data_IF_882688030710
#
_entry.id   IF_882688030710
#
_cell.length_a   1.000
_cell.length_b   1.000
_cell.length_c   1.000
_cell.angle_alpha   90.00
_cell.angle_beta   90.00
_cell.angle_gamma   90.00
#
_symmetry.space_group_name_H-M   'P 1'
#
loop_
_entity.id
_entity.type
_entity.pdbx_description
1 polymer ?
#
# COMPACT_ATOMS: atom_id res chain seq x y z
N UNK A 1 -19.05 4.42 -5.66
CA UNK A 1 -19.40 5.59 -6.45
C UNK A 1 -18.94 5.04 -8.19
N UNK A 2 -17.99 4.32 -8.45
CA UNK A 2 -17.68 3.31 -9.41
C UNK A 2 -19.17 2.81 -10.20
N UNK A 3 -19.78 1.72 -9.28
CA UNK A 3 -20.91 1.22 -9.49
C UNK A 3 -21.97 2.10 -10.06
N UNK A 4 -22.13 2.97 -9.39
CA UNK A 4 -23.76 4.05 -10.00
C UNK A 4 -23.19 4.91 -10.54
N UNK A 5 -21.34 5.01 -11.39
CA UNK A 5 -21.13 6.20 -12.62
C UNK A 5 -21.27 4.91 -13.90
N UNK A 6 -20.99 3.27 -13.56
CA UNK A 6 -20.73 2.91 -14.74
C UNK A 6 -22.61 2.55 -15.43
N UNK A 7 -23.42 2.39 -14.31
CA UNK A 7 -25.14 2.21 -14.13
C UNK A 7 -25.85 3.35 -14.88
N UNK A 8 -25.00 4.85 -14.78
CA UNK A 8 -25.57 5.87 -15.41
C UNK A 8 -24.98 6.33 -16.77
N UNK A 9 -24.14 5.98 -16.75
CA UNK A 9 -22.90 6.83 -18.09
C UNK A 9 -22.14 5.69 -18.74
N UNK A 10 -21.98 4.39 -18.79
CA UNK A 10 -21.84 3.71 -19.34
C UNK A 10 -20.00 3.39 -19.06
N UNK A 11 -19.59 1.91 -19.09
CA UNK A 11 -18.12 2.11 -19.25
C UNK A 11 -17.34 2.94 -19.45
N UNK A 12 -17.43 3.29 -20.92
CA UNK A 12 -16.62 4.16 -21.86
C UNK A 12 -16.25 5.35 -21.05
N UNK A 13 -17.32 6.61 -20.70
CA UNK A 13 -17.18 7.46 -20.46
C UNK A 13 -17.20 7.30 -18.89
N UNK A 14 -17.32 6.67 -18.08
CA UNK A 14 -17.03 6.44 -16.80
C UNK A 14 -14.97 6.92 -16.73
N UNK A 15 -14.50 5.45 -17.45
CA UNK A 15 -12.91 5.22 -17.62
C UNK A 15 -12.33 6.68 -17.86
N UNK A 16 -13.04 7.88 -19.16
CA UNK A 16 -12.79 8.65 -19.67
C UNK A 16 -12.45 10.10 -18.45
N UNK A 17 -13.78 10.33 -17.46
CA UNK A 17 -13.58 11.03 -16.24
C UNK A 17 -12.73 10.57 -15.65
N UNK A 18 -12.24 9.51 -14.95
CA UNK A 18 -11.36 9.00 -14.10
C UNK A 18 -9.83 9.31 -15.01
N UNK A 19 -9.69 9.47 -16.07
CA UNK A 19 -8.23 9.56 -17.20
C UNK A 19 -8.46 10.89 -16.93
N UNK A 20 -9.47 12.53 -16.87
CA UNK A 20 -9.12 13.70 -16.90
C UNK A 20 -8.98 13.98 -15.57
N UNK A 21 -9.59 13.46 -14.18
CA UNK A 21 -9.48 13.64 -13.29
C UNK A 21 -7.66 13.64 -13.04
N UNK A 22 -7.19 11.99 -13.16
CA UNK A 22 -5.94 12.03 -13.12
C UNK A 22 -4.78 12.89 -14.17
N UNK A 23 -5.12 13.48 -15.53
CA UNK A 23 -4.55 14.34 -16.13
C UNK A 23 -4.27 15.62 -15.17
N UNK A 24 -5.72 16.42 -14.52
CA UNK A 24 -5.56 17.61 -13.93
C UNK A 24 -5.16 17.75 -13.03
N UNK A 25 -4.53 16.49 -12.25
CA UNK A 25 -4.46 16.25 -11.13
C UNK A 25 -2.44 16.48 -10.83
N UNK A 26 -2.30 15.16 -12.02
CA UNK A 26 -0.76 15.21 -12.67
C UNK A 26 -0.23 16.59 -13.01
N UNK A 27 -0.67 17.42 -13.60
CA UNK A 27 -0.54 18.16 -14.21
C UNK A 27 -0.42 19.62 -12.94
N UNK A 28 -1.41 19.45 -12.32
CA UNK A 28 -0.91 20.72 -10.75
C UNK A 28 0.11 19.79 -10.22
N UNK A 29 0.30 18.66 -9.85
CA UNK A 29 1.90 17.95 -9.75
C UNK A 29 2.63 18.22 -10.21
N UNK A 30 2.99 18.48 -11.04
CA UNK A 30 3.96 18.22 -12.74
C UNK A 30 4.40 20.39 -12.48
N UNK A 31 3.32 20.58 -11.87
CA UNK A 31 3.58 22.53 -12.04
C UNK A 31 3.73 22.89 -10.56
N UNK A 32 3.62 22.49 -9.73
CA UNK A 32 3.47 22.59 -8.18
C UNK A 32 4.96 21.51 -7.78
N UNK A 33 5.31 20.52 -8.30
CA UNK A 33 6.92 20.28 -7.56
C UNK A 33 7.62 20.83 -8.10
N UNK A 34 8.38 21.33 -7.18
CA UNK A 34 10.07 21.76 -7.28
C UNK A 34 11.48 20.73 -6.74
N UNK A 35 12.08 20.47 -7.68
CA UNK A 35 12.92 20.16 -6.96
C UNK A 35 13.91 20.60 -6.08
N UNK A 36 13.86 19.94 -5.00
CA UNK A 36 14.90 20.38 -3.58
C UNK A 36 16.56 20.04 -3.67
N UNK A 37 17.15 19.36 -4.81
CA UNK A 37 17.73 19.11 -5.06
C UNK A 37 18.29 19.69 -6.42
N UNK A 38 19.60 20.35 -6.16
CA UNK A 38 20.06 20.95 -7.39
C UNK A 38 20.36 20.15 -8.08
N UNK A 39 20.20 19.85 -9.82
CA UNK A 39 20.34 19.05 -10.80
C UNK A 39 22.04 18.90 -10.99
N UNK A 40 22.64 18.60 -9.86
CA UNK A 40 24.00 17.64 -9.86
C UNK A 40 23.94 17.02 -11.27
N UNK A 41 24.84 17.30 -12.15
CA UNK A 41 25.70 16.77 -13.17
C UNK A 41 26.04 15.22 -13.33
N UNK A 42 24.58 14.34 -13.21
CA UNK A 42 25.42 12.98 -12.48
C UNK A 42 25.04 12.06 -13.87
N UNK A 43 26.11 11.41 -14.28
CA UNK A 43 26.10 10.27 -15.00
C UNK A 43 25.38 9.40 -14.41
N UNK A 44 23.97 9.50 -14.65
CA UNK A 44 22.95 8.31 -14.01
C UNK A 44 23.07 6.93 -14.73
N UNK A 45 23.77 6.01 -14.18
CA UNK A 45 23.97 5.09 -15.27
C UNK A 45 23.02 4.00 -14.96
N UNK A 46 22.15 3.84 -15.85
CA UNK A 46 20.66 3.46 -15.85
C UNK A 46 20.56 2.12 -15.53
N UNK A 47 21.76 1.42 -15.34
CA UNK A 47 21.63 0.04 -14.54
C UNK A 47 22.12 0.16 -13.13
N UNK A 48 21.29 -0.39 -12.59
CA UNK A 48 21.91 -0.22 -10.99
C UNK A 48 23.27 -0.94 -11.16
N UNK A 49 24.33 -0.31 -10.05
CA UNK A 49 25.10 -0.90 -9.65
C UNK A 49 25.33 -2.35 -9.05
N UNK A 50 25.74 -3.92 -9.52
CA UNK A 50 26.18 -4.97 -8.46
C UNK A 50 25.76 -4.91 -7.15
N UNK A 51 26.54 -3.83 -6.83
CA UNK A 51 26.39 -3.20 -5.24
C UNK A 51 24.79 -3.33 -4.65
N UNK A 52 24.03 -2.89 -5.28
CA UNK A 52 22.81 -2.74 -4.65
C UNK A 52 22.22 -4.14 -4.10
N UNK A 53 22.20 -5.17 -4.95
CA UNK A 53 21.89 -6.82 -4.98
C UNK A 53 22.74 -7.50 -3.89
N UNK A 54 24.21 -6.62 -3.13
CA UNK A 54 25.09 -7.18 -2.30
C UNK A 54 24.69 -7.00 -0.61
N UNK A 55 23.70 -5.36 -1.25
CA UNK A 55 23.58 -5.03 0.25
C UNK A 55 21.85 -5.67 0.95
N UNK A 56 23.38 -6.68 1.76
CA UNK A 56 22.29 -7.68 2.52
C UNK A 56 20.80 -7.10 3.31
N UNK A 57 21.28 -5.77 3.83
CA UNK A 57 19.91 -4.96 4.44
C UNK A 57 19.15 -5.00 3.76
N UNK A 58 18.96 -4.37 2.05
CA UNK A 58 17.86 -3.92 0.66
C UNK A 58 17.82 -5.25 0.68
N UNK A 59 18.45 -6.41 0.54
CA UNK A 59 17.53 -7.40 -0.26
C UNK A 59 16.88 -8.13 0.67
N UNK A 60 17.11 -8.59 2.48
CA UNK A 60 16.28 -9.05 3.28
C UNK A 60 15.08 -7.81 3.47
N UNK A 61 15.20 -6.36 2.80
CA UNK A 61 13.87 -6.19 3.28
C UNK A 61 12.86 -6.06 2.20
N UNK A 62 13.73 -5.93 0.80
CA UNK A 62 12.79 -6.21 -0.50
C UNK A 62 12.36 -7.56 -0.49
N UNK A 63 12.99 -8.49 -0.17
CA UNK A 63 12.32 -9.95 0.18
C UNK A 63 10.82 -10.09 0.99
N UNK A 64 11.18 -9.51 2.04
CA UNK A 64 10.07 -8.63 3.17
C UNK A 64 9.12 -8.56 2.72
N UNK A 65 9.11 -7.44 1.72
CA UNK A 65 8.14 -6.35 1.27
C UNK A 65 7.71 -7.58 -0.22
N UNK A 66 8.00 -8.45 -0.69
CA UNK A 66 7.74 -9.09 -1.71
C UNK A 66 6.54 -10.45 -1.02
N UNK A 67 7.00 -10.67 0.49
CA UNK A 67 6.22 -11.76 0.56
C UNK A 67 5.36 -11.18 1.59
N UNK A 68 5.43 -9.82 1.99
CA UNK A 68 4.34 -9.24 2.71
C UNK A 68 3.28 -8.78 1.24
N UNK A 69 3.66 -8.12 0.84
CA UNK A 69 2.45 -7.67 -1.02
C UNK A 69 1.88 -9.01 -1.24
N UNK A 70 2.29 -10.16 -1.10
CA UNK A 70 1.70 -11.22 -1.86
C UNK A 70 0.70 -11.94 -0.74
N UNK A 71 0.88 -11.33 0.59
CA UNK A 71 -0.17 -11.79 1.30
C UNK A 71 -1.21 -10.52 1.62
N UNK A 72 -0.92 -9.58 1.38
CA UNK A 72 -1.49 -8.29 1.59
C UNK A 72 -3.09 -8.51 0.55
N UNK A 73 -2.96 -8.66 -0.38
CA UNK A 73 -3.75 -8.36 -1.49
C UNK A 73 -4.93 -9.28 -1.15
N UNK A 74 -4.70 -10.70 -0.52
CA UNK A 74 -5.41 -11.76 -0.33
C UNK A 74 -6.77 -11.13 0.87
N UNK A 75 -6.86 -10.45 1.85
CA UNK A 75 -8.01 -10.06 2.41
C UNK A 75 -8.57 -8.84 1.23
N UNK A 76 -8.07 -8.17 0.70
CA UNK A 76 -8.67 -6.68 -0.59
C UNK A 76 -9.16 -7.36 -1.18
N UNK A 77 -9.18 -9.02 -1.86
CA UNK A 77 -10.41 -9.36 -2.85
C UNK A 77 -10.62 -10.24 -2.20
N UNK A 78 -10.45 -10.86 -1.16
CA UNK A 78 -11.41 -12.27 -0.90
C UNK A 78 -12.74 -11.93 0.34
N UNK A 79 -12.14 -10.84 1.27
CA UNK A 79 -12.70 -10.28 1.93
C UNK A 79 -14.44 -10.41 1.67
N UNK A 80 -14.40 -9.58 0.64
CA UNK A 80 -16.06 -8.98 0.08
C UNK A 80 -17.03 -10.62 -0.31
N UNK A 81 -16.25 -11.79 -0.64
CA UNK A 81 -16.95 -12.80 -1.08
C UNK A 81 -16.71 -13.69 0.24
N UNK A 82 -16.06 -13.90 1.18
CA UNK A 82 -15.99 -14.47 2.31
C UNK A 82 -17.45 -14.20 3.24
N UNK A 83 -17.48 -12.92 2.82
CA UNK A 83 -18.77 -11.86 3.91
C UNK A 83 -20.46 -12.53 2.97
N UNK A 84 -20.41 -12.61 1.58
CA UNK A 84 -21.29 -13.04 1.25
C UNK A 84 -21.32 -14.75 1.16
N UNK A 85 -20.74 -15.31 1.66
CA UNK A 85 -20.81 -16.73 1.82
C UNK A 85 -21.47 -16.81 3.68
N UNK A 86 -20.86 -16.16 4.28
CA UNK A 86 -21.04 -16.15 5.61
C UNK A 86 -22.72 -15.59 5.61
N UNK A 87 -23.55 -15.02 4.83
CA UNK A 87 -24.99 -14.95 4.31
C UNK A 87 -25.10 -13.38 4.87
N UNK A 88 -24.13 -12.20 4.40
CA UNK A 88 -24.44 -10.95 4.60
C UNK A 88 -24.69 -10.61 3.23
N UNK A 89 -24.99 -9.68 3.10
CA UNK A 89 -26.00 -9.00 1.94
C UNK A 89 -25.19 -8.50 0.75
N UNK A 90 -25.08 -9.18 -0.67
CA UNK A 90 -24.11 -8.41 -1.45
C UNK A 90 -23.94 -6.87 -1.49
N UNK A 91 -24.90 -5.97 -1.20
CA UNK A 91 -24.92 -4.94 -0.40
C UNK A 91 -24.12 -4.40 0.44
N UNK A 92 -23.82 -5.25 1.58
CA UNK A 92 -23.12 -4.80 2.83
C UNK A 92 -21.69 -5.58 2.60
N UNK A 93 -21.51 -6.50 1.77
CA UNK A 93 -20.11 -6.72 1.99
C UNK A 93 -19.57 -5.58 1.02
N UNK A 94 -20.17 -4.71 0.19
CA UNK A 94 -19.44 -3.74 -0.60
C UNK A 94 -18.75 -2.73 0.41
N UNK A 95 -19.64 -2.56 1.24
CA UNK A 95 -18.97 -1.82 2.74
C UNK A 95 -18.23 -2.10 3.02
N UNK A 96 -17.72 -3.49 3.66
CA UNK A 96 -16.35 -3.84 4.00
C UNK A 96 -15.19 -3.52 3.22
N UNK A 97 -15.29 -3.35 2.14
CA UNK A 97 -13.54 -2.94 1.58
C UNK A 97 -14.03 -1.51 2.05
N UNK A 98 -14.87 -0.55 1.55
CA UNK A 98 -15.42 1.12 2.10
C UNK A 98 -14.68 0.52 3.53
N UNK A 99 -14.87 0.16 4.70
CA UNK A 99 -14.46 0.48 6.18
C UNK A 99 -12.57 0.08 6.24
N UNK A 100 -12.56 -1.16 5.32
CA UNK A 100 -11.07 -1.01 5.44
C UNK A 100 -10.17 -0.10 5.16
N UNK A 101 -10.51 0.05 3.54
CA UNK A 101 -10.09 1.73 2.85
C UNK A 101 -10.02 2.99 4.20
N UNK A 102 -11.20 2.73 4.75
CA UNK A 102 -11.16 3.90 5.74
C UNK A 102 -9.76 3.65 7.16
N UNK A 103 -10.03 2.12 7.66
CA UNK A 103 -9.24 2.44 8.37
C UNK A 103 -7.57 2.36 7.88
N UNK A 104 -6.96 2.15 6.73
CA UNK A 104 -6.17 2.82 5.91
C UNK A 104 -5.57 3.92 6.26
N UNK A 105 -6.34 5.02 6.00
CA UNK A 105 -6.51 6.16 5.85
C UNK A 105 -5.71 6.53 7.51
N UNK A 106 -6.34 6.25 8.36
CA UNK A 106 -5.35 6.06 9.56
C UNK A 106 -4.15 5.40 9.52
N UNK A 107 -4.05 4.69 9.02
CA UNK A 107 -2.50 3.45 8.78
C UNK A 107 -1.98 4.16 8.16
N UNK A 108 -2.27 5.03 6.95
CA UNK A 108 -1.40 5.90 6.18
C UNK A 108 -0.48 6.77 6.98
N UNK A 109 -1.33 8.03 7.66
CA UNK A 109 -0.98 9.17 8.56
C UNK A 109 -0.29 8.59 9.79
N UNK A 110 -1.10 8.03 10.77
CA UNK A 110 -0.46 7.99 11.70
C UNK A 110 1.03 7.60 11.91
N UNK A 111 1.05 6.10 11.57
CA UNK A 111 2.52 5.08 11.61
C UNK A 111 3.65 6.78 11.23
N UNK A 112 3.91 6.95 9.70
CA UNK A 112 4.72 7.63 9.15
C UNK A 112 5.27 9.03 10.33
N UNK A 113 4.05 9.78 11.16
CA UNK A 113 4.08 10.52 11.81
C UNK A 113 5.11 10.18 13.05
N UNK A 114 4.41 8.86 13.93
CA UNK A 114 5.20 8.29 15.18
C UNK A 114 6.76 7.21 14.88
N UNK A 115 6.95 7.53 13.47
CA UNK A 115 8.08 6.38 12.72
C UNK A 115 9.64 7.69 12.73
N UNK A 116 9.16 8.88 13.12
CA UNK A 116 9.93 9.86 13.39
C UNK A 116 10.42 10.10 14.41
N UNK A 117 9.73 9.98 15.17
CA UNK A 117 10.10 9.38 17.12
C UNK A 117 10.74 8.30 17.75
N UNK A 118 9.87 7.46 17.12
CA UNK A 118 10.42 5.84 17.73
C UNK A 118 10.63 5.05 17.11
N UNK A 119 11.62 5.54 15.15
CA UNK A 119 12.03 5.06 14.36
C UNK A 119 11.39 4.34 13.46
N UNK A 120 11.42 3.79 12.11
CA UNK A 120 10.96 2.96 11.14
C UNK A 120 10.63 2.09 11.31
N UNK A 121 11.92 1.59 11.15
CA UNK A 121 11.74 -0.31 11.53
C UNK A 121 11.49 -0.61 12.64
N UNK A 122 10.91 -0.10 13.39
CA UNK A 122 10.41 -0.45 14.91
C UNK A 122 8.93 -0.32 15.02
N UNK A 123 8.56 0.54 14.30
CA UNK A 123 7.09 0.52 14.19
C UNK A 123 6.66 -0.96 12.69
N UNK A 124 7.16 -1.28 11.72
CA UNK A 124 7.10 -1.45 10.70
C UNK A 124 7.11 -2.62 10.78
N UNK A 125 8.19 -3.33 11.53
CA UNK A 125 8.08 -4.58 12.19
C UNK A 125 6.66 -5.49 13.02
N UNK A 126 6.35 -4.41 14.30
CA UNK A 126 5.23 -5.14 14.67
C UNK A 126 3.99 -5.26 13.86
N UNK A 127 4.29 -3.79 13.08
CA UNK A 127 2.91 -3.53 12.18
C UNK A 127 2.64 -4.70 11.19
N UNK A 128 3.51 -5.17 10.77
CA UNK A 128 3.27 -6.38 9.78
C UNK A 128 3.76 -7.92 10.50
N UNK A 129 3.63 -7.62 12.10
CA UNK A 129 3.44 -9.19 12.47
C UNK A 129 2.03 -8.94 12.32
N UNK A 130 1.52 -8.03 13.23
CA UNK A 130 -0.16 -8.09 13.52
C UNK A 130 -0.82 -7.77 12.49
N UNK A 131 -0.59 -7.77 11.50
CA UNK A 131 -1.23 -7.86 10.01
C UNK A 131 -1.43 -9.25 9.92
N UNK A 132 -0.29 -9.73 9.59
CA UNK A 132 -0.02 -11.49 9.58
C UNK A 132 -0.89 -12.37 10.69
N UNK A 133 -0.83 -11.65 12.30
CA UNK A 133 -1.66 -12.72 13.23
C UNK A 133 -3.19 -12.19 12.61
N UNK A 134 -3.22 -10.81 12.78
CA UNK A 134 -5.08 -11.08 12.18
C UNK A 134 -5.27 -11.78 10.57
N UNK A 135 -4.53 -11.56 9.98
CA UNK A 135 -5.19 -12.56 8.45
C UNK A 135 -4.89 -13.90 8.98
N UNK A 136 -4.01 -14.71 9.72
CA UNK A 136 -4.24 -15.67 9.47
C UNK A 136 -5.02 -15.86 10.97
N UNK A 137 -5.43 -15.80 12.04
CA UNK A 137 -6.33 -16.16 13.06
C UNK A 137 -7.39 -15.73 13.45
N UNK A 138 -7.56 -14.07 13.15
CA UNK A 138 -8.57 -13.31 13.03
C UNK A 138 -9.67 -13.93 12.04
N UNK A 139 -9.09 -13.75 10.80
CA UNK A 139 -10.07 -14.36 9.65
C UNK A 139 -10.60 -15.51 9.88
N UNK A 140 -9.80 -16.56 10.79
CA UNK A 140 -10.74 -18.17 11.01
C UNK A 140 -12.05 -17.72 11.88
N UNK A 141 -11.60 -17.20 12.88
CA UNK A 141 -12.74 -16.63 13.67
C UNK A 141 -14.09 -15.62 13.27
N UNK A 142 -13.85 -14.84 12.11
CA UNK A 142 -14.82 -14.12 11.65
C UNK A 142 -16.41 -14.96 11.54
N UNK A 143 -17.04 -15.12 12.06
CA UNK A 143 -18.68 -15.58 11.80
C UNK A 143 -19.73 -14.52 11.88
N UNK A 144 -19.19 -13.23 12.20
CA UNK A 144 -20.60 -12.08 12.20
C UNK A 144 -19.92 -11.04 11.50
N UNK A 145 -21.24 -10.65 11.14
CA UNK A 145 -20.66 -8.94 10.66
C UNK A 145 -20.01 -7.93 10.77
N UNK A 146 -20.65 -8.28 12.23
CA UNK A 146 -20.01 -7.33 13.49
C UNK A 146 -18.30 -7.44 13.64
N UNK A 147 -18.09 -8.88 13.57
CA UNK A 147 -16.81 -9.31 13.40
C UNK A 147 -15.89 -9.26 12.37
N UNK A 148 -16.39 -9.57 11.20
CA UNK A 148 -16.18 -9.16 9.76
C UNK A 148 -15.47 -7.54 9.39
N UNK A 149 -16.37 -6.43 9.35
CA UNK A 149 -16.20 -5.10 9.36
C UNK A 149 -15.34 -4.77 10.57
N UNK A 150 -14.89 -4.97 11.87
CA UNK A 150 -14.00 -4.58 12.93
C UNK A 150 -12.46 -5.26 12.19
N UNK A 151 -12.63 -6.57 11.32
CA UNK A 151 -11.65 -7.30 10.63
C UNK A 151 -11.08 -6.53 9.62
N UNK A 152 -11.70 -6.19 9.02
CA UNK A 152 -11.27 -4.95 7.84
C UNK A 152 -10.83 -3.85 8.40
N UNK A 153 -11.46 -2.94 9.44
CA UNK A 153 -10.59 -1.69 9.64
C UNK A 153 -9.35 -2.03 10.24
N UNK A 154 -9.24 -2.56 11.29
CA UNK A 154 -7.85 -3.10 11.98
C UNK A 154 -6.65 -3.48 11.00
N UNK A 155 -7.55 -4.36 9.76
CA UNK A 155 -6.34 -4.95 9.06
C UNK A 155 -6.08 -3.78 7.98
N UNK A 156 -7.45 -3.12 7.79
CA UNK A 156 -6.77 -2.10 6.64
C UNK A 156 -6.22 -0.88 7.32
N UNK A 157 -5.85 -0.70 8.71
CA UNK A 157 -5.26 0.04 9.21
C UNK A 157 -3.18 -0.39 9.41
N UNK A 158 -3.34 -1.95 9.51
CA UNK A 158 -2.16 -2.03 9.50
C UNK A 158 -1.81 -2.33 8.13
N UNK A 159 -2.21 -2.46 7.24
CA UNK A 159 -1.75 -2.93 5.82
C UNK A 159 -1.79 -1.50 5.09
N UNK A 160 -2.64 -0.23 5.62
CA UNK A 160 -1.60 0.99 5.38
C UNK A 160 -0.78 1.63 5.81
N UNK A 161 -0.50 1.14 7.46
CA UNK A 161 1.14 1.47 7.91
C UNK A 161 2.08 0.46 7.14
N UNK A 162 2.17 -0.57 6.73
CA UNK A 162 3.29 -1.37 5.88
C UNK A 162 3.46 -0.29 4.32
N UNK A 163 2.31 -0.01 4.04
CA UNK A 163 2.68 0.81 2.56
C UNK A 163 2.94 2.07 2.61
N UNK A 164 2.75 2.85 3.69
CA UNK A 164 3.57 4.46 3.77
C UNK A 164 4.52 4.02 4.41
N UNK A 165 4.98 3.02 5.17
CA UNK A 165 6.30 2.94 5.96
C UNK A 165 7.64 1.94 4.83
N UNK A 166 7.01 1.75 3.81
CA UNK A 166 7.91 0.84 2.98
C UNK A 166 9.11 1.67 2.01
N UNK A 167 8.49 3.07 2.03
CA UNK A 167 9.75 4.12 1.24
C UNK A 167 10.59 4.55 2.39
N UNK A 168 9.88 4.97 3.27
CA UNK A 168 10.38 5.66 4.24
C UNK A 168 11.73 4.72 4.99
N UNK A 169 11.27 3.65 5.02
CA UNK A 169 12.51 2.39 5.33
C UNK A 169 13.62 1.99 4.60
N UNK A 170 13.24 2.23 3.17
CA UNK A 170 14.20 2.16 1.73
C UNK A 170 14.89 3.54 2.34
N UNK A 171 14.63 4.44 2.54
CA UNK A 171 15.11 5.82 1.87
C UNK A 171 16.18 5.86 3.43
N UNK A 172 15.96 5.54 4.59
CA UNK A 172 17.09 4.53 5.69
C UNK A 172 18.27 4.48 5.00
N UNK A 173 18.46 3.46 4.77
CA UNK A 173 19.49 2.17 4.43
C UNK A 173 20.04 2.61 3.17
N UNK A 174 19.16 3.57 2.72
CA UNK A 174 19.97 3.87 1.36
C UNK A 174 20.49 5.42 1.20
N UNK A 175 21.62 6.02 0.40
CA UNK A 175 22.09 7.11 0.37
C UNK A 175 20.96 7.98 -0.45
N UNK A 176 21.04 9.32 -0.01
CA UNK A 176 19.66 10.33 -0.93
C UNK A 176 19.96 9.86 -2.54
N UNK A 177 21.07 9.55 -2.91
CA UNK A 177 21.60 9.75 -4.58
C UNK A 177 21.31 8.46 -4.95
N UNK A 178 20.94 7.61 -4.85
CA UNK A 178 20.63 6.14 -4.78
C UNK A 178 19.08 5.64 -4.67
N UNK A 179 18.42 6.50 -4.27
CA UNK A 179 17.04 6.21 -3.21
C UNK A 179 15.76 5.78 -4.17
N UNK A 180 15.71 7.11 -5.51
CA UNK A 180 15.14 7.08 -6.64
C UNK A 180 15.26 5.31 -6.71
N UNK A 181 16.03 5.13 -7.35
CA UNK A 181 16.82 3.58 -8.23
C UNK A 181 15.97 2.30 -7.78
N UNK A 182 16.47 2.58 -6.07
CA UNK A 182 16.43 1.99 -5.17
C UNK A 182 14.79 1.26 -4.70
N UNK A 183 13.68 2.55 -4.34
CA UNK A 183 12.97 2.36 -4.68
C UNK A 183 12.15 1.34 -5.35
N UNK A 184 12.77 1.96 -6.72
CA UNK A 184 12.24 1.33 -8.32
C UNK A 184 12.18 0.30 -8.43
N UNK A 185 13.96 -0.34 -8.02
CA UNK A 185 13.82 -1.86 -7.50
C UNK A 185 13.05 -2.30 -6.28
N UNK A 186 12.56 -2.34 -5.56
CA UNK A 186 11.81 -2.94 -4.77
C UNK A 186 10.21 -2.51 -5.18
N UNK A 187 9.84 -1.83 -5.90
CA UNK A 187 8.59 -1.87 -6.26
C UNK A 187 7.98 -2.99 -7.82
N UNK A 188 9.58 -2.60 -8.69
CA UNK A 188 9.59 -3.66 -9.52
C UNK A 188 9.50 -5.38 -9.26
N UNK A 189 10.03 -5.65 -7.93
CA UNK A 189 10.02 -6.74 -7.59
C UNK A 189 8.64 -6.93 -6.78
N UNK A 190 8.02 -6.08 -5.73
CA UNK A 190 6.55 -6.63 -5.58
C UNK A 190 5.77 -6.29 -6.21
N UNK A 191 5.90 -6.06 -7.35
CA UNK A 191 4.87 -6.06 -8.31
C UNK A 191 4.38 -7.57 -9.05
N UNK A 192 5.63 -8.32 -8.52
CA UNK A 192 5.25 -9.94 -8.96
C UNK A 192 4.86 -10.34 -7.64
N UNK A 193 4.02 -9.90 -6.46
CA UNK A 193 3.10 -10.44 -5.40
C UNK A 193 2.32 -10.09 -5.37
#
# INVERSE_FOLDING_TARGET
MYRQLFAQIGFGWAVRISGFMCLVLCTISCATVTSRIPPGRKNTKLVPSAKVVRDTPFVLLVAGCLLINFALFIPFVYLADYSIYRGVSSRTSFYIISAMNAGSIFGRIAPPFLADSIGRFNIVVPSTFLMGTLALVFWMFTRSLVAIVLFAIVYGCFSGAFLAMQIPCIAQISNIEEVGTRIGILYSVASFG
#
